data_IF_257235183833
#
_entry.id   IF_257235183833
#
_cell.length_a   1.000
_cell.length_b   1.000
_cell.length_c   1.000
_cell.angle_alpha   90.00
_cell.angle_beta   90.00
_cell.angle_gamma   90.00
#
_symmetry.space_group_name_H-M   'P 1'
#
loop_
_entity.id
_entity.type
_entity.pdbx_description
1 polymer ?
#
# COMPACT_ATOMS: atom_id res chain seq x y z
N UNK A 1 -0.67 9.68 0.46
CA UNK A 1 1.00 9.30 1.33
C UNK A 1 0.36 10.29 2.44
N UNK A 2 0.92 9.75 3.70
CA UNK A 2 0.89 10.42 5.32
C UNK A 2 1.46 11.88 4.90
N UNK A 3 1.45 12.92 5.52
CA UNK A 3 1.96 14.49 5.05
C UNK A 3 3.74 14.19 5.29
N UNK A 4 4.10 13.45 6.26
CA UNK A 4 5.33 13.30 7.36
C UNK A 4 5.72 13.09 5.80
N UNK A 5 5.93 11.77 5.10
CA UNK A 5 6.59 11.56 3.94
C UNK A 5 6.74 12.58 3.16
N UNK A 6 5.69 13.38 3.08
CA UNK A 6 5.84 14.15 2.28
C UNK A 6 7.32 15.37 2.15
N UNK A 7 6.96 15.75 3.31
CA UNK A 7 8.18 16.39 4.27
C UNK A 7 9.75 16.26 4.08
N UNK A 8 9.41 14.59 4.29
CA UNK A 8 10.74 13.53 4.42
C UNK A 8 11.23 13.78 2.87
N UNK A 9 10.37 13.51 1.57
CA UNK A 9 10.78 13.65 0.31
C UNK A 9 11.55 14.90 -0.27
N UNK A 10 10.38 16.01 0.02
CA UNK A 10 11.16 17.36 -0.15
C UNK A 10 12.42 17.50 0.56
N UNK A 11 12.72 17.37 2.01
CA UNK A 11 14.00 17.52 2.56
C UNK A 11 14.96 16.85 2.15
N UNK A 12 15.02 15.86 1.72
CA UNK A 12 16.24 15.00 1.37
C UNK A 12 16.03 14.54 -0.32
N UNK A 13 15.16 15.41 -0.37
CA UNK A 13 15.38 15.53 -2.28
C UNK A 13 15.06 13.87 -3.55
N UNK A 14 14.24 13.18 -2.57
CA UNK A 14 14.14 11.82 -3.21
C UNK A 14 13.03 11.61 -3.94
N UNK A 15 13.02 10.89 -5.09
CA UNK A 15 12.21 10.56 -6.04
C UNK A 15 10.85 9.78 -5.57
N UNK A 16 9.80 9.53 -6.25
CA UNK A 16 8.88 9.07 -5.62
C UNK A 16 9.19 7.03 -5.75
N UNK A 17 10.17 6.59 -6.67
CA UNK A 17 10.77 5.49 -6.97
C UNK A 17 11.48 5.42 -5.12
N UNK A 18 12.52 6.02 -5.07
CA UNK A 18 13.55 6.17 -3.69
C UNK A 18 12.56 5.89 -2.57
N UNK A 19 11.22 6.83 -2.01
CA UNK A 19 10.57 6.73 -1.23
C UNK A 19 9.63 5.63 -1.01
N UNK A 20 9.47 5.43 -2.34
CA UNK A 20 8.67 3.25 -2.26
C UNK A 20 9.51 2.31 -1.72
N UNK A 21 10.62 2.77 -2.17
CA UNK A 21 11.44 1.17 -2.06
C UNK A 21 11.92 1.63 -0.82
N UNK A 22 11.87 2.84 -0.02
CA UNK A 22 12.36 2.93 1.65
C UNK A 22 11.35 3.19 2.73
N UNK A 23 10.24 4.04 2.53
CA UNK A 23 9.70 3.86 2.93
C UNK A 23 7.94 2.70 2.94
N UNK A 24 7.49 2.90 4.15
CA UNK A 24 6.23 2.11 3.61
C UNK A 24 5.12 3.29 2.82
N UNK A 25 5.27 4.69 2.66
CA UNK A 25 4.12 5.76 2.59
C UNK A 25 3.06 5.58 3.25
N UNK A 26 2.88 5.04 4.29
CA UNK A 26 1.44 5.12 4.79
C UNK A 26 0.97 3.63 5.11
N UNK A 27 1.29 2.55 4.45
CA UNK A 27 1.01 0.87 4.45
C UNK A 27 1.85 0.03 5.08
N UNK A 28 1.67 -0.15 7.01
CA UNK A 28 2.35 -0.71 7.40
C UNK A 28 2.14 -2.24 7.19
N UNK A 29 1.30 -2.87 6.67
CA UNK A 29 0.82 -4.09 6.10
C UNK A 29 -0.45 -4.62 5.42
N UNK A 30 0.02 -5.66 4.38
CA UNK A 30 -0.92 -5.72 3.18
C UNK A 30 -0.97 -7.36 3.52
N UNK A 31 -2.34 -7.54 3.20
CA UNK A 31 -2.67 -8.81 3.18
C UNK A 31 -3.51 -9.04 2.08
N UNK A 32 -3.31 -10.43 1.30
CA UNK A 32 -3.85 -10.94 0.41
C UNK A 32 -4.98 -11.97 0.58
N UNK A 33 -6.28 -11.18 0.04
CA UNK A 33 -7.70 -12.20 0.31
C UNK A 33 -8.07 -12.22 -0.88
N UNK A 34 -9.02 -13.52 -0.80
CA UNK A 34 -10.09 -13.44 -2.12
C UNK A 34 -11.17 -12.21 -1.95
N UNK A 35 -11.54 -11.66 -3.12
CA UNK A 35 -12.60 -10.71 -3.64
C UNK A 35 -13.46 -10.62 -3.20
N UNK A 36 -13.95 -11.84 -2.33
CA UNK A 36 -15.66 -12.04 -2.06
C UNK A 36 -15.69 -11.96 -0.29
N UNK A 37 -14.60 -11.85 0.36
CA UNK A 37 -14.21 -11.54 1.68
C UNK A 37 -13.95 -10.01 1.71
N UNK A 38 -13.49 -9.17 0.66
CA UNK A 38 -13.20 -7.78 1.63
C UNK A 38 -13.63 -7.05 1.89
N UNK A 39 -15.31 -7.20 2.13
CA UNK A 39 -16.22 -6.57 3.03
C UNK A 39 -16.42 -6.68 4.54
N UNK A 40 -16.11 -8.05 4.64
CA UNK A 40 -15.64 -9.20 6.00
C UNK A 40 -14.50 -8.36 6.79
N UNK A 41 -13.32 -8.51 5.57
CA UNK A 41 -12.11 -8.13 6.23
C UNK A 41 -11.73 -6.64 6.95
N UNK A 42 -12.66 -5.83 5.72
CA UNK A 42 -12.86 -4.80 6.13
C UNK A 42 -13.72 -3.89 7.47
N UNK A 43 -14.43 -5.26 7.84
CA UNK A 43 -15.57 -5.19 8.84
C UNK A 43 -14.50 -5.80 10.28
N UNK A 44 -14.11 -6.70 9.96
CA UNK A 44 -12.80 -7.04 10.97
C UNK A 44 -11.83 -6.03 11.70
N UNK A 45 -10.93 -5.39 10.15
CA UNK A 45 -9.95 -4.67 10.90
C UNK A 45 -10.63 -3.51 11.65
N UNK A 46 -11.74 -2.94 10.97
CA UNK A 46 -12.48 -1.34 11.23
C UNK A 46 -12.34 -1.77 13.15
N UNK A 47 -13.38 -3.13 13.43
CA UNK A 47 -13.60 -3.34 14.69
C UNK A 47 -12.16 -3.93 16.36
N UNK A 48 -11.00 -3.88 15.31
CA UNK A 48 -10.19 -4.03 15.88
C UNK A 48 -9.57 -2.82 16.09
N UNK A 49 -9.93 -1.42 15.83
CA UNK A 49 -9.37 -0.52 15.93
C UNK A 49 -8.51 0.32 14.77
N UNK A 50 -8.56 -0.38 13.74
CA UNK A 50 -7.64 -0.23 12.36
C UNK A 50 -7.75 0.34 11.30
N UNK A 51 -7.38 1.19 10.12
CA UNK A 51 -8.09 1.67 9.14
C UNK A 51 -7.67 0.47 8.62
N UNK A 52 -8.03 0.06 6.97
CA UNK A 52 -7.59 -0.45 5.94
C UNK A 52 -8.36 -0.10 4.56
N UNK A 53 -7.49 -0.14 3.30
CA UNK A 53 -7.90 -0.12 1.88
C UNK A 53 -7.50 -1.03 1.20
N UNK A 54 -8.94 -1.57 0.46
CA UNK A 54 -8.20 -2.03 -1.22
C UNK A 54 -7.08 -1.53 -1.84
N UNK A 55 -5.72 -1.60 -2.16
CA UNK A 55 -4.80 -0.85 -2.56
C UNK A 55 -5.07 -1.77 -4.27
N UNK A 56 -5.11 -2.66 -4.44
CA UNK A 56 -4.82 -3.25 -5.71
C UNK A 56 -5.44 -4.82 -5.77
N UNK A 57 -4.30 -5.54 -6.52
CA UNK A 57 -4.87 -6.90 -7.09
C UNK A 57 -3.64 -8.07 -7.75
N UNK A 58 -3.44 -8.99 -7.21
CA UNK A 58 -2.86 -10.10 -7.49
C UNK A 58 -3.07 -10.43 -8.96
N UNK A 59 -2.23 -10.09 -9.54
CA UNK A 59 -2.21 -10.59 -10.96
C UNK A 59 -1.14 -11.43 -11.58
N UNK A 60 -1.33 -12.21 -12.80
CA UNK A 60 -0.12 -13.30 -13.62
C UNK A 60 0.10 -12.04 -13.91
N UNK A 61 1.95 -12.62 -14.06
CA UNK A 61 2.78 -11.58 -14.18
C UNK A 61 3.25 -11.73 -15.98
N UNK A 62 3.26 -10.53 -16.30
CA UNK A 62 3.24 -10.72 -17.77
C UNK A 62 4.80 -10.50 -18.18
N UNK A 63 5.57 -9.75 -17.47
CA UNK A 63 7.35 -9.44 -17.52
C UNK A 63 7.97 -9.58 -16.54
N UNK A 64 9.55 -9.54 -16.49
CA UNK A 64 10.17 -9.13 -15.48
C UNK A 64 9.99 -8.05 -14.17
N UNK A 65 8.69 -7.28 -14.58
CA UNK A 65 8.29 -6.53 -13.52
C UNK A 65 7.22 -7.40 -12.31
N UNK A 66 7.30 -7.24 -11.16
CA UNK A 66 6.99 -7.57 -9.62
C UNK A 66 5.97 -7.04 -9.23
N UNK A 67 5.75 -5.55 -9.48
CA UNK A 67 4.78 -4.25 -9.23
C UNK A 67 4.51 -3.66 -10.21
N UNK A 68 2.93 -3.39 -10.56
CA UNK A 68 2.53 -2.41 -11.41
C UNK A 68 1.80 -1.41 -10.64
N UNK A 69 1.90 -0.16 -10.88
CA UNK A 69 1.80 1.10 -10.98
C UNK A 69 0.73 1.67 -11.60
N UNK A 70 -0.67 1.86 -10.95
CA UNK A 70 -1.82 2.75 -12.26
C UNK A 70 -1.44 4.00 -12.09
#
# INVERSE_FOLDING_TARGET
>A
MPKIFKIIQEKSRLTDDDMLKTFNCGLGMIIIIDKKDDPKVHNIIKKNGFRSYTIGKVIKRMKNQSICYD
#
